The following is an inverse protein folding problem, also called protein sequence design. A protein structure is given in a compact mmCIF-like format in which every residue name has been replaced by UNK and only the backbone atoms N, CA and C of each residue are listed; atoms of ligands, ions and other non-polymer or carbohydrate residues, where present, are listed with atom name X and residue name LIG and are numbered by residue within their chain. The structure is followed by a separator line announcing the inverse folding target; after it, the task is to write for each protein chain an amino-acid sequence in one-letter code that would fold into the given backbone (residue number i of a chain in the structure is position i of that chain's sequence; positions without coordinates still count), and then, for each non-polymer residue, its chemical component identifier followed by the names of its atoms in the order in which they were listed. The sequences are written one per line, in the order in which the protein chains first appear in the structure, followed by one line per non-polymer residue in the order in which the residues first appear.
data_IF_115310915192
#
_entry.id   IF_115310915192
#
_cell.length_a   1.000
_cell.length_b   1.000
_cell.length_c   1.000
_cell.angle_alpha   90.00
_cell.angle_beta   90.00
_cell.angle_gamma   90.00
#
_symmetry.space_group_name_H-M   'P 1'
#
loop_
_entity.id
_entity.type
_entity.pdbx_description
1 polymer ?
#
# COMPACT_ATOMS: atom_id res chain seq x y z
N UNK A 1 -26.27 10.69 26.18
CA UNK A 1 -26.22 11.34 24.56
C UNK A 1 -24.86 11.97 24.80
N UNK A 2 -23.61 11.17 24.49
CA UNK A 2 -22.56 12.20 24.25
C UNK A 2 -22.09 12.57 23.17
N UNK A 3 -21.58 14.31 22.89
CA UNK A 3 -21.48 14.90 21.61
C UNK A 3 -21.20 14.23 20.27
N UNK A 4 -22.17 14.71 19.64
CA UNK A 4 -22.05 13.94 18.35
C UNK A 4 -20.73 14.52 17.66
N UNK A 5 -20.10 15.79 18.03
CA UNK A 5 -19.24 16.72 17.34
C UNK A 5 -17.87 15.94 17.54
N UNK A 6 -16.85 15.91 16.37
CA UNK A 6 -16.00 15.50 16.66
C UNK A 6 -15.12 16.79 17.60
N UNK A 7 -14.14 16.51 18.31
CA UNK A 7 -13.56 17.06 19.43
C UNK A 7 -12.60 17.51 18.93
N UNK A 8 -12.74 19.07 19.01
CA UNK A 8 -11.85 20.10 18.32
C UNK A 8 -10.63 19.81 18.40
N UNK A 9 -10.21 19.31 19.42
CA UNK A 9 -8.64 18.79 19.65
C UNK A 9 -8.24 17.59 18.69
N UNK A 10 -9.38 16.25 18.77
CA UNK A 10 -9.53 15.42 17.91
C UNK A 10 -8.99 15.71 16.46
N UNK A 11 -9.71 17.30 15.72
CA UNK A 11 -9.49 17.54 14.63
C UNK A 11 -8.56 18.30 13.99
N UNK A 12 -7.97 19.49 14.98
CA UNK A 12 -6.84 19.67 14.92
C UNK A 12 -5.40 19.36 15.10
N UNK A 13 -5.21 17.95 15.43
CA UNK A 13 -4.40 17.04 15.94
C UNK A 13 -4.05 16.60 14.36
N UNK A 14 -5.38 15.74 13.91
CA UNK A 14 -5.48 15.00 12.47
C UNK A 14 -5.26 15.94 11.40
N UNK A 15 -5.62 17.08 11.59
CA UNK A 15 -5.24 18.38 10.55
C UNK A 15 -3.49 18.76 10.65
N UNK A 16 -3.15 18.65 11.69
CA UNK A 16 -1.68 18.87 11.60
C UNK A 16 -0.70 17.90 11.19
N UNK A 17 -1.34 16.02 11.14
CA UNK A 17 -1.01 15.17 11.12
C UNK A 17 -0.88 15.53 9.64
N UNK A 18 -2.27 15.58 9.14
CA UNK A 18 -2.35 15.69 7.64
C UNK A 18 -1.83 16.37 6.90
N UNK A 19 -1.36 17.34 7.17
CA UNK A 19 0.26 18.65 6.53
C UNK A 19 1.21 17.81 6.64
N UNK A 20 2.21 16.87 7.69
CA UNK A 20 3.06 16.24 7.85
C UNK A 20 2.88 15.26 6.74
N UNK A 21 1.92 14.27 6.53
CA UNK A 21 1.60 13.27 5.85
C UNK A 21 1.70 13.84 4.23
N UNK A 22 0.93 14.99 4.25
CA UNK A 22 1.34 15.29 2.99
C UNK A 22 2.33 15.32 2.16
N UNK A 23 3.58 16.12 3.51
CA UNK A 23 5.20 16.34 2.90
C UNK A 23 5.85 15.05 2.75
N UNK A 24 5.27 14.13 3.72
CA UNK A 24 6.44 12.69 3.80
C UNK A 24 5.46 11.88 2.03
N UNK A 25 4.34 11.90 1.82
CA UNK A 25 3.85 12.01 0.67
C UNK A 25 4.55 12.22 -0.54
N UNK A 26 4.51 13.34 -1.04
CA UNK A 26 5.53 14.12 -1.73
C UNK A 26 6.91 13.82 -1.94
N UNK A 27 7.57 13.39 -0.50
CA UNK A 27 8.82 12.90 -0.62
C UNK A 27 8.84 11.28 -1.06
N UNK A 28 7.76 10.65 -0.68
CA UNK A 28 8.20 9.19 -1.06
C UNK A 28 7.54 8.97 -2.68
N UNK A 29 6.86 9.84 -2.77
CA UNK A 29 6.29 9.64 -4.68
C UNK A 29 7.78 10.32 -5.22
N UNK A 30 8.25 11.50 -5.41
CA UNK A 30 9.63 11.51 -5.66
C UNK A 30 10.46 10.51 -5.33
N UNK A 31 10.06 9.81 -4.27
CA UNK A 31 11.53 9.19 -4.67
C UNK A 31 11.48 7.57 -5.29
N UNK A 32 9.77 7.24 -5.59
CA UNK A 32 9.32 6.35 -6.39
C UNK A 32 9.74 6.73 -7.83
N UNK A 33 9.25 7.90 -8.00
CA UNK A 33 9.45 8.58 -9.52
C UNK A 33 11.35 8.33 -9.91
N UNK A 34 12.30 8.87 -9.24
CA UNK A 34 13.55 8.23 -8.98
C UNK A 34 13.87 6.78 -9.20
N UNK A 35 13.31 6.39 -8.32
CA UNK A 35 13.26 4.79 -8.74
C UNK A 35 13.12 4.25 -9.69
N UNK A 36 11.88 4.60 -10.72
CA UNK A 36 11.52 4.43 -11.89
C UNK A 36 12.62 5.12 -13.36
N UNK A 37 13.16 6.03 -12.89
CA UNK A 37 14.04 7.02 -13.84
C UNK A 37 15.35 5.99 -13.97
N UNK A 38 15.89 5.74 -12.65
CA UNK A 38 17.14 4.49 -13.00
C UNK A 38 17.36 3.47 -13.26
N UNK A 39 15.85 2.61 -12.86
CA UNK A 39 15.61 1.61 -14.06
C UNK A 39 15.78 1.80 -15.50
N UNK A 40 15.14 3.00 -15.95
CA UNK A 40 15.32 3.37 -17.08
C UNK A 40 16.93 3.62 -17.38
N UNK A 41 17.31 3.82 -17.33
CA UNK A 41 19.05 4.19 -17.38
C UNK A 41 19.60 2.97 -16.80
N UNK A 42 19.42 2.03 -16.16
CA UNK A 42 20.02 0.62 -15.32
C UNK A 42 19.34 -0.33 -15.40
N UNK A 43 18.39 -0.69 -16.55
CA UNK A 43 17.76 -1.92 -17.06
C UNK A 43 18.44 -3.34 -16.14
N UNK A 44 19.18 -3.40 -15.77
CA UNK A 44 19.43 -4.63 -14.96
C UNK A 44 20.07 -4.30 -13.80
N UNK A 45 19.20 -3.55 -13.25
CA UNK A 45 18.96 -3.33 -11.46
C UNK A 45 18.28 -4.42 -10.48
N UNK A 46 17.48 -4.94 -11.53
CA UNK A 46 16.65 -6.18 -10.35
C UNK A 46 17.84 -7.43 -10.53
N UNK A 47 19.04 -7.45 -10.86
CA UNK A 47 20.12 -8.40 -10.76
C UNK A 47 20.24 -8.55 -9.40
N UNK A 48 20.06 -7.37 -8.71
CA UNK A 48 20.43 -6.88 -7.56
C UNK A 48 18.89 -6.69 -6.18
N UNK A 49 18.04 -7.80 -6.86
CA UNK A 49 16.77 -7.57 -5.64
C UNK A 49 16.74 -8.54 -5.32
N UNK A 50 17.63 -9.82 -4.94
CA UNK A 50 17.72 -10.63 -4.26
C UNK A 50 18.88 -10.54 -3.36
N UNK A 51 19.73 -9.35 -3.14
CA UNK A 51 20.71 -9.04 -1.98
C UNK A 51 19.76 -7.63 -1.26
N UNK A 52 18.62 -6.84 -2.08
CA UNK A 52 17.61 -5.90 -1.13
C UNK A 52 16.59 -6.75 -0.83
N UNK A 53 16.26 -8.08 -1.35
CA UNK A 53 15.20 -8.84 -0.22
C UNK A 53 15.95 -9.36 1.29
N UNK A 54 17.29 -9.79 1.17
CA UNK A 54 18.20 -10.20 2.02
C UNK A 54 18.32 -9.24 2.92
N UNK A 55 18.66 -8.15 2.47
CA UNK A 55 18.49 -6.83 3.54
C UNK A 55 17.59 -5.83 4.02
N UNK A 56 16.71 -6.12 3.61
CA UNK A 56 15.39 -5.74 3.85
C UNK A 56 14.67 -6.73 5.07
N UNK A 57 15.02 -8.19 4.94
CA UNK A 57 14.40 -9.18 5.75
C UNK A 57 15.91 -9.05 7.18
N UNK A 58 16.76 -9.12 6.85
CA UNK A 58 17.74 -9.07 7.86
C UNK A 58 17.20 -7.38 9.11
N UNK A 59 17.39 -6.25 8.16
CA UNK A 59 17.03 -5.60 8.98
C UNK A 59 15.63 -5.15 9.71
N UNK A 60 14.90 -6.13 9.29
CA UNK A 60 13.14 -6.49 9.99
C UNK A 60 13.18 -7.26 11.22
N UNK A 61 14.39 -8.57 10.52
CA UNK A 61 14.73 -9.06 11.78
C UNK A 61 15.61 -8.64 13.22
N UNK A 62 16.47 -7.73 12.73
CA UNK A 62 17.17 -7.12 13.74
C UNK A 62 16.54 -6.03 14.67
N UNK A 63 15.88 -5.13 13.92
CA UNK A 63 15.17 -4.07 14.53
C UNK A 63 13.83 -3.54 14.45
N UNK A 64 13.11 -4.47 13.50
CA UNK A 64 11.47 -4.66 13.08
C UNK A 64 10.82 -4.58 14.52
N UNK A 65 10.83 -5.69 14.45
CA UNK A 65 9.80 -6.14 16.20
C UNK A 65 8.36 -6.36 15.98
N UNK A 66 7.80 -5.76 16.28
CA UNK A 66 6.68 -5.73 15.92
C UNK A 66 5.60 -4.86 14.50
N UNK A 67 7.00 -4.38 14.01
CA UNK A 67 6.75 -3.61 12.75
C UNK A 67 6.68 -4.47 11.53
N UNK A 68 7.12 -5.97 11.67
CA UNK A 68 6.99 -7.17 10.58
C UNK A 68 5.85 -7.40 10.76
N UNK A 69 4.45 -6.97 11.42
CA UNK A 69 3.40 -7.18 11.32
C UNK A 69 2.59 -6.49 10.04
N UNK A 70 2.80 -5.66 9.52
CA UNK A 70 2.54 -4.67 8.65
C UNK A 70 1.64 -3.99 8.59
N UNK A 71 0.54 -4.26 7.56
CA UNK A 71 -1.05 -3.84 7.98
C UNK A 71 -1.88 -4.13 8.62
N UNK A 72 -1.61 -5.35 9.16
CA UNK A 72 -2.06 -5.61 10.89
C UNK A 72 -2.46 -4.86 11.37
N UNK A 73 -1.07 -4.62 12.48
CA UNK A 73 -0.49 -3.52 13.30
C UNK A 73 -0.98 -2.12 13.29
N UNK A 74 -1.19 -1.77 12.16
CA UNK A 74 -2.27 -0.64 11.99
C UNK A 74 -3.57 -0.67 12.13
N UNK A 75 -4.09 -2.15 11.76
CA UNK A 75 -5.46 -2.08 12.14
C UNK A 75 -5.90 -2.41 13.45
N UNK A 76 -5.19 -3.34 14.24
CA UNK A 76 -4.73 -3.67 15.67
C UNK A 76 -5.27 -2.05 16.43
N UNK A 77 -4.12 -1.55 15.95
CA UNK A 77 -4.25 0.04 16.73
C UNK A 77 -5.37 0.62 16.19
N UNK A 78 -5.56 0.86 14.96
CA UNK A 78 -7.14 1.78 15.65
C UNK A 78 -8.18 0.51 16.19
N UNK A 79 -8.21 -0.23 15.90
CA UNK A 79 -9.77 -1.11 16.54
C UNK A 79 -9.37 -1.38 17.78
N UNK A 80 -8.14 -1.88 18.32
CA UNK A 80 -7.94 -2.44 20.25
C UNK A 80 -6.88 -1.24 20.80
N UNK A 81 -6.19 -0.56 20.11
CA UNK A 81 -5.25 0.67 20.72
C UNK A 81 -4.19 0.11 21.13
N UNK A 82 -3.62 -1.07 19.99
CA UNK A 82 -2.62 -1.68 20.16
C UNK A 82 -1.56 -0.32 19.57
N UNK A 83 -0.30 -0.52 20.17
CA UNK A 83 0.66 0.32 19.92
C UNK A 83 1.56 -0.14 18.82
N UNK A 84 2.08 0.76 18.09
CA UNK A 84 2.73 0.76 16.71
C UNK A 84 3.91 1.45 17.02
N UNK A 85 4.81 0.64 16.34
CA UNK A 85 6.23 0.70 16.82
C UNK A 85 6.64 1.91 15.86
N UNK A 86 7.57 3.07 16.58
CA UNK A 86 7.67 4.43 16.42
C UNK A 86 8.85 4.34 14.40
N UNK A 87 9.03 3.14 14.26
CA UNK A 87 10.42 2.79 13.11
C UNK A 87 9.62 2.21 11.90
N UNK A 88 8.22 2.16 12.26
CA UNK A 88 7.50 1.28 11.13
C UNK A 88 7.36 1.66 10.08
N UNK A 89 7.01 3.49 9.86
CA UNK A 89 6.84 4.26 9.05
C UNK A 89 7.76 4.59 8.40
N UNK A 90 9.39 4.50 9.29
CA UNK A 90 10.59 5.26 8.24
C UNK A 90 10.94 3.87 7.26
N UNK A 91 11.03 2.47 8.08
CA UNK A 91 11.13 1.43 7.56
C UNK A 91 10.66 0.75 6.35
N UNK A 92 9.10 1.11 6.17
CA UNK A 92 8.22 0.67 5.32
C UNK A 92 8.72 1.82 4.23
N UNK A 93 8.74 3.65 4.53
CA UNK A 93 9.18 4.10 3.64
C UNK A 93 10.70 3.78 2.66
N UNK A 94 11.55 3.98 3.88
CA UNK A 94 13.16 3.46 3.04
C UNK A 94 12.91 1.50 2.02
N UNK A 95 12.70 0.52 2.50
CA UNK A 95 12.42 -0.76 2.06
C UNK A 95 11.33 -0.45 0.71
N UNK A 96 10.06 -0.36 1.13
CA UNK A 96 9.57 0.28 -1.01
C UNK A 96 10.13 1.09 -1.16
N UNK A 97 11.12 1.90 -1.47
CA UNK A 97 11.98 2.43 -2.28
C UNK A 97 13.13 1.82 -2.62
N UNK A 98 13.72 0.91 -1.80
CA UNK A 98 14.80 0.01 -2.19
C UNK A 98 13.95 -0.81 -3.33
N UNK A 99 12.64 -1.36 -2.63
CA UNK A 99 12.44 -2.73 -3.30
C UNK A 99 11.98 -2.21 -5.25
N UNK A 100 11.27 -1.02 -4.79
CA UNK A 100 11.15 -0.46 -6.05
C UNK A 100 12.19 0.16 -7.34
N UNK A 101 13.24 0.12 -6.24
CA UNK A 101 14.73 0.60 -7.09
C UNK A 101 14.95 -0.33 -7.48
N UNK A 102 15.28 -1.62 -7.27
CA UNK A 102 15.48 -3.20 -8.24
C UNK A 102 14.83 -3.60 -8.47
N UNK A 103 13.09 -3.16 -9.10
CA UNK A 103 12.69 -3.55 -10.54
C UNK A 103 11.67 -4.74 -9.43
N UNK A 104 11.29 -4.92 -8.00
CA UNK A 104 10.19 -5.21 -7.32
C UNK A 104 9.12 -5.27 -7.75
N UNK A 105 8.61 -6.30 -8.04
CA UNK A 105 6.71 -5.93 -8.82
C UNK A 105 5.94 -5.51 -7.62
N UNK A 106 5.31 -4.31 -7.34
CA UNK A 106 4.77 -3.80 -6.01
C UNK A 106 4.14 -2.67 -6.43
N UNK A 107 3.18 -2.38 -5.26
CA UNK A 107 2.00 -1.54 -5.03
C UNK A 107 2.54 -0.09 -3.95
N UNK A 108 1.91 0.53 -3.99
CA UNK A 108 1.95 1.50 -2.48
C UNK A 108 1.19 1.87 -1.66
N UNK A 109 0.19 0.89 -1.86
CA UNK A 109 -1.13 0.67 -0.72
C UNK A 109 -0.98 0.87 0.39
N UNK A 110 -0.01 -0.54 0.63
CA UNK A 110 -0.14 -0.98 1.98
C UNK A 110 1.32 -0.42 2.77
N UNK A 111 1.98 0.29 1.80
CA UNK A 111 3.14 1.66 2.16
C UNK A 111 2.33 2.54 2.84
N UNK A 112 1.76 3.42 2.08
CA UNK A 112 0.83 4.54 2.16
C UNK A 112 -0.14 4.49 3.84
N UNK A 113 -0.82 3.18 4.04
CA UNK A 113 -1.61 2.40 5.28
C UNK A 113 -0.46 2.75 6.03
N UNK A 114 0.69 1.94 6.47
CA UNK A 114 1.40 2.02 7.05
C UNK A 114 2.38 3.33 8.13
N UNK A 115 2.44 4.19 6.88
CA UNK A 115 3.00 5.49 7.27
C UNK A 115 2.07 6.10 7.53
N UNK A 116 0.73 6.80 7.13
CA UNK A 116 -0.36 7.23 7.68
C UNK A 116 -0.77 6.65 9.19
N UNK A 117 -0.91 5.44 9.31
CA UNK A 117 -1.31 4.82 10.30
C UNK A 117 -0.22 4.70 11.60
N UNK A 118 1.08 4.78 11.01
CA UNK A 118 1.99 4.81 12.29
C UNK A 118 1.91 5.94 12.32
N UNK A 119 2.69 7.26 11.79
CA UNK A 119 2.43 8.60 11.98
C UNK A 119 1.21 8.93 13.20
N UNK A 120 -0.17 8.81 12.74
CA UNK A 120 -0.90 9.26 13.32
C UNK A 120 -1.11 8.13 14.90
N UNK A 121 -0.82 7.67 14.52
CA UNK A 121 -1.02 6.52 15.79
C UNK A 121 0.36 6.63 16.72
N UNK A 122 1.26 7.14 16.72
CA UNK A 122 2.19 7.47 17.62
C UNK A 122 2.16 9.11 17.76
N UNK A 123 1.60 9.66 17.57
CA UNK A 123 1.00 11.16 18.05
C UNK A 123 0.06 11.10 18.54
N UNK A 124 -1.16 10.25 18.34
CA UNK A 124 -2.50 10.17 19.36
C UNK A 124 -1.33 9.59 20.44
N UNK A 125 -1.14 8.38 20.51
CA UNK A 125 -0.28 8.01 22.06
C UNK A 125 0.84 8.90 22.57
N UNK A 126 1.32 10.03 22.09
CA UNK A 126 1.77 10.99 22.48
C UNK A 126 1.36 11.73 23.37
N UNK A 127 0.43 12.42 22.79
CA UNK A 127 -0.70 13.02 23.08
C UNK A 127 -1.35 12.54 24.01
N UNK A 128 -1.79 11.63 24.02
CA UNK A 128 -2.57 10.96 25.45
C UNK A 128 -4.09 10.15 24.93
N UNK A 129 -4.62 10.51 23.86
CA UNK A 129 -5.71 10.32 22.88
C UNK A 129 -6.18 8.71 23.41
N UNK A 130 -7.04 8.45 23.44
CA UNK A 130 -7.65 6.90 23.89
C UNK A 130 -8.91 6.76 22.49
N UNK A 131 -9.31 5.24 23.45
CA UNK A 131 -10.31 4.62 22.62
C UNK A 131 -11.17 5.23 21.45
N UNK A 132 -12.04 5.73 21.00
CA UNK A 132 -12.48 6.53 19.25
C UNK A 132 -11.87 7.59 19.26
N UNK A 133 -11.30 8.84 20.10
CA UNK A 133 -10.26 9.87 19.64
C UNK A 133 -9.31 9.38 19.04
N UNK A 134 -8.22 8.18 19.54
CA UNK A 134 -7.77 7.29 19.09
C UNK A 134 -7.69 6.78 17.87
N UNK A 135 -8.60 5.87 17.73
CA UNK A 135 -9.29 5.43 16.21
C UNK A 135 -9.55 6.13 15.24
N UNK A 136 -10.06 7.24 15.74
CA UNK A 136 -10.53 8.65 14.57
C UNK A 136 -9.50 9.22 13.95
N UNK A 137 -8.11 9.48 15.16
CA UNK A 137 -6.63 9.92 14.67
C UNK A 137 -6.16 9.22 13.85
N UNK A 138 -6.40 7.69 13.95
CA UNK A 138 -5.24 6.68 13.31
C UNK A 138 -5.82 6.44 11.71
N UNK A 139 -7.38 6.66 11.79
CA UNK A 139 -8.32 6.53 10.33
C UNK A 139 -7.62 8.04 9.70
N UNK A 140 -8.02 9.03 10.16
CA UNK A 140 -7.75 10.06 9.65
C UNK A 140 -6.18 10.18 8.93
N UNK A 141 -5.23 9.60 9.14
CA UNK A 141 -4.11 9.35 9.00
C UNK A 141 -4.06 8.61 8.00
N UNK A 142 -5.02 7.24 8.09
CA UNK A 142 -4.40 6.62 6.62
C UNK A 142 -5.35 7.46 5.52
N UNK A 143 -6.29 7.88 5.72
CA UNK A 143 -6.78 8.56 4.78
C UNK A 143 -6.32 9.71 3.86
N UNK A 144 -5.57 10.54 4.69
CA UNK A 144 -4.35 11.70 4.41
C UNK A 144 -3.24 10.93 3.43
N UNK A 145 -2.54 9.58 3.80
CA UNK A 145 -2.23 8.88 2.88
C UNK A 145 -2.13 8.49 1.78
N UNK A 146 -3.71 7.74 2.21
CA UNK A 146 -4.21 7.06 0.97
C UNK A 146 -4.72 8.17 0.05
N UNK A 147 -5.29 9.03 0.32
CA UNK A 147 -5.73 10.52 -0.68
C UNK A 147 -4.60 11.13 -1.01
N UNK A 148 -3.39 11.56 -0.55
CA UNK A 148 -2.38 12.28 -1.20
C UNK A 148 -1.44 11.39 -2.07
N UNK A 149 -1.02 10.14 -1.92
CA UNK A 149 -0.39 9.27 -2.40
C UNK A 149 -0.93 8.82 -3.93
N UNK A 150 -1.87 8.65 -4.02
CA UNK A 150 -3.34 8.20 -5.07
C UNK A 150 -3.53 9.34 -5.49
N UNK A 151 -3.82 10.94 -5.72
CA UNK A 151 -4.50 11.44 -5.50
C UNK A 151 -5.59 11.83 -5.79
N UNK A 152 -5.90 10.98 -4.99
CA UNK A 152 -8.08 10.71 -5.41
C UNK A 152 -8.28 11.00 -3.75
N UNK A 153 -8.75 12.01 -2.71
CA UNK A 153 -9.14 12.03 -1.94
C UNK A 153 -10.13 12.19 -1.67
N UNK A 154 -11.08 11.79 -2.06
CA UNK A 154 -12.36 11.59 -2.00
C UNK A 154 -12.68 9.82 -1.59
N UNK A 155 -11.74 9.42 -2.64
CA UNK A 155 -11.47 7.64 -2.36
C UNK A 155 -11.04 7.64 -0.98
N UNK A 156 -9.90 8.55 -0.71
CA UNK A 156 -8.57 8.46 0.47
C UNK A 156 -9.49 8.67 1.69
N UNK A 157 -10.82 9.18 1.83
CA UNK A 157 -11.45 9.46 2.69
C UNK A 157 -12.52 8.17 3.00
N UNK A 158 -13.02 7.88 2.25
CA UNK A 158 -14.09 6.59 2.47
C UNK A 158 -12.76 5.26 2.78
N UNK A 159 -11.81 5.14 2.05
CA UNK A 159 -10.79 4.30 2.19
C UNK A 159 -10.02 3.81 3.51
N UNK A 160 -10.19 5.08 4.38
CA UNK A 160 -9.47 5.59 5.91
C UNK A 160 -10.68 4.63 6.47
N UNK A 161 -11.99 5.87 6.27
CA UNK A 161 -12.92 4.70 7.22
C UNK A 161 -13.68 3.16 7.24
N UNK A 162 -13.08 2.43 6.35
CA UNK A 162 -13.63 1.00 6.02
C UNK A 162 -12.62 0.21 5.67
N UNK A 163 -10.87 0.64 6.06
CA UNK A 163 -9.69 -0.18 6.48
C UNK A 163 -9.82 -1.38 7.34
N UNK A 164 -10.12 -0.67 8.44
CA UNK A 164 -10.05 -1.26 9.77
C UNK A 164 -11.56 -2.27 9.90
N UNK A 165 -12.47 -1.85 9.61
CA UNK A 165 -13.55 -3.05 9.74
C UNK A 165 -14.59 -2.75 8.43
N UNK A 166 -14.28 -3.61 7.56
CA UNK A 166 -15.05 -4.01 6.12
C UNK A 166 -16.28 -4.06 6.41
N UNK A 167 -17.11 -3.53 5.65
CA UNK A 167 -18.42 -2.84 5.81
C UNK A 167 -19.10 -1.90 6.64
N UNK A 168 -18.39 -1.53 7.73
CA UNK A 168 -19.03 -0.53 8.81
C UNK A 168 -18.01 0.73 8.49
N UNK A 169 -18.64 1.82 8.28
CA UNK A 169 -18.08 2.81 8.00
C UNK A 169 -18.06 3.60 9.50
N UNK A 170 -16.92 4.32 10.09
CA UNK A 170 -17.02 4.92 11.19
C UNK A 170 -17.61 6.58 11.57
N UNK A 171 -18.59 6.28 11.66
CA UNK A 171 -19.60 7.61 11.51
C UNK A 171 -18.82 8.93 12.09
N UNK A 172 -18.20 8.95 13.07
CA UNK A 172 -17.31 9.78 14.25
C UNK A 172 -16.11 10.20 13.21
N UNK A 173 -15.60 9.47 12.00
CA UNK A 173 -14.32 9.59 11.86
C UNK A 173 -14.83 10.26 10.71
N UNK A 174 -16.07 10.37 9.55
CA UNK A 174 -16.34 11.22 8.61
C UNK A 174 -15.34 12.64 8.47
N UNK A 175 -15.61 13.64 9.39
CA UNK A 175 -15.01 14.73 9.08
C UNK A 175 -14.04 15.18 8.76
N UNK A 176 -13.21 14.22 9.79
CA UNK A 176 -11.62 14.05 10.07
C UNK A 176 -11.08 13.43 8.74
N UNK A 177 -11.71 12.07 8.89
CA UNK A 177 -11.04 11.59 7.15
C UNK A 177 -11.88 12.08 6.17
N UNK A 178 -12.28 13.10 5.42
CA UNK A 178 -12.46 14.03 4.34
C UNK A 178 -11.64 15.26 4.50
N UNK A 179 -11.41 15.82 5.97
CA UNK A 179 -10.84 17.14 5.40
C UNK A 179 -9.49 17.25 5.78
N UNK A 180 -8.20 16.04 6.51
CA UNK A 180 -7.57 15.13 6.29
C UNK A 180 -6.66 14.72 5.05
N UNK A 181 -7.88 14.00 4.53
CA UNK A 181 -7.36 13.38 3.20
C UNK A 181 -7.33 14.55 1.91
N UNK A 182 -8.35 15.83 1.65
CA UNK A 182 -7.85 16.45 0.94
C UNK A 182 -6.98 17.36 1.19
N UNK A 183 -6.96 17.87 3.04
CA UNK A 183 -5.46 18.79 3.03
C UNK A 183 -4.43 18.09 2.62
N UNK A 184 -4.25 16.65 2.92
CA UNK A 184 -2.67 15.88 2.63
C UNK A 184 -2.91 16.16 1.44
N UNK A 185 -3.51 15.65 0.19
CA UNK A 185 -3.41 15.40 -1.23
C UNK A 185 -3.21 17.14 -1.90
N UNK A 186 -3.88 18.40 -1.31
CA UNK A 186 -3.60 19.37 -1.05
C UNK A 186 -2.30 19.89 -1.34
N UNK A 187 -1.49 19.60 -0.05
CA UNK A 187 -0.02 20.13 0.26
C UNK A 187 0.73 19.14 -0.73
N UNK A 188 0.54 18.13 -1.27
CA UNK A 188 1.01 17.05 -2.21
C UNK A 188 1.84 17.83 -3.11
N UNK A 189 0.07 18.52 -3.92
CA UNK A 189 0.16 19.26 -4.86
C UNK A 189 0.79 20.65 -5.01
N UNK A 190 0.69 21.17 -3.67
CA UNK A 190 1.12 22.33 -3.58
C UNK A 190 2.91 22.34 -3.51
N UNK A 191 3.61 21.29 -3.68
CA UNK A 191 4.90 20.70 -3.76
C UNK A 191 5.39 20.33 -4.97
N UNK A 192 4.26 20.87 -5.92
CA UNK A 192 4.46 20.30 -7.33
C UNK A 192 4.61 19.31 -7.96
N UNK A 193 4.22 18.03 -6.78
CA UNK A 193 3.81 16.34 -7.42
C UNK A 193 2.67 16.72 -8.34
N UNK A 194 2.29 16.24 -9.60
CA UNK A 194 1.55 15.93 -10.53
C UNK A 194 0.80 14.49 -10.53
N UNK A 195 0.00 14.17 -9.96
CA UNK A 195 -0.81 12.78 -9.94
C UNK A 195 -1.06 12.69 -11.85
N UNK A 196 -0.59 11.66 -12.53
CA UNK A 196 -1.17 10.94 -13.62
C UNK A 196 -2.90 11.47 -13.99
N UNK A 197 -3.03 11.69 -14.86
CA UNK A 197 -4.61 11.24 -15.21
C UNK A 197 -4.95 11.26 -16.68
N UNK A 198 -5.86 10.03 -16.48
CA UNK A 198 -6.25 9.64 -17.90
C UNK A 198 -7.77 10.09 -18.30
N UNK A 199 -7.38 10.82 -19.37
CA UNK A 199 -8.76 11.12 -20.18
C UNK A 199 -9.58 10.22 -20.90
N UNK A 200 -10.94 10.30 -20.64
CA UNK A 200 -12.16 9.29 -20.77
C UNK A 200 -12.38 9.66 -22.20
N UNK A 201 -12.07 9.33 -23.47
CA UNK A 201 -12.37 9.24 -24.71
C UNK A 201 -14.38 9.23 -24.92
N UNK A 202 -14.73 8.60 -24.53
CA UNK A 202 -16.15 8.67 -24.76
C UNK A 202 -16.66 7.82 -23.20
N UNK A 203 -17.95 8.26 -22.67
CA UNK A 203 -18.96 8.12 -21.50
C UNK A 203 -20.01 7.25 -22.16
N UNK A 204 -19.86 5.85 -21.70
CA UNK A 204 -20.97 4.83 -22.59
C UNK A 204 -22.37 5.55 -21.61
N UNK A 205 -23.48 5.31 -22.45
CA UNK A 205 -24.87 5.89 -21.99
C UNK A 205 -25.39 4.79 -20.99
N UNK A 206 -25.93 5.22 -20.20
CA UNK A 206 -26.36 4.49 -19.00
C UNK A 206 -27.68 4.09 -19.17
N UNK A 207 -27.37 2.69 -19.84
CA UNK A 207 -28.75 1.67 -20.54
C UNK A 207 -28.34 0.24 -19.59
N UNK A 208 -29.85 -0.42 -19.86
CA UNK A 208 -29.10 -2.10 -19.61
C UNK A 208 -28.04 -2.53 -19.80
N UNK A 209 -27.50 -2.26 -21.16
CA UNK A 209 -26.33 -3.13 -22.08
C UNK A 209 -25.60 -2.67 -20.76
N UNK A 210 -25.21 -1.69 -20.79
CA UNK A 210 -23.90 -1.13 -19.43
C UNK A 210 -23.95 -1.42 -17.91
N UNK A 211 -25.36 -1.42 -17.57
CA UNK A 211 -25.53 -2.54 -16.19
C UNK A 211 -25.19 -3.55 -16.47
N UNK A 212 -25.44 -4.56 -17.09
CA UNK A 212 -25.22 -5.95 -17.71
C UNK A 212 -23.52 -6.16 -17.43
N UNK A 213 -22.76 -5.51 -18.67
CA UNK A 213 -21.46 -5.35 -18.77
C UNK A 213 -20.71 -5.15 -17.09
N UNK A 214 -21.32 -4.17 -16.90
CA UNK A 214 -20.44 -3.31 -15.77
C UNK A 214 -20.33 -4.40 -14.65
N UNK A 215 -21.96 -5.01 -14.30
CA UNK A 215 -22.03 -5.98 -13.28
C UNK A 215 -21.32 -7.36 -13.25
N UNK A 216 -20.80 -7.90 -14.64
CA UNK A 216 -20.36 -9.12 -15.22
C UNK A 216 -18.85 -8.70 -14.42
N UNK A 217 -18.23 -7.18 -14.82
CA UNK A 217 -16.66 -6.98 -15.07
C UNK A 217 -16.51 -6.65 -13.22
N UNK A 218 -18.18 -5.98 -12.80
CA UNK A 218 -17.63 -6.27 -11.07
C UNK A 218 -17.57 -8.16 -10.40
N UNK A 219 -17.99 -9.00 -10.92
CA UNK A 219 -17.80 -10.09 -10.87
C UNK A 219 -16.28 -10.42 -10.72
N UNK A 220 -16.06 -10.05 -11.98
CA UNK A 220 -14.53 -10.62 -12.67
C UNK A 220 -13.78 -10.09 -11.80
N UNK A 221 -13.74 -8.85 -11.64
CA UNK A 221 -12.92 -8.16 -10.61
C UNK A 221 -12.58 -8.36 -9.37
N UNK A 222 -13.52 -9.25 -8.76
CA UNK A 222 -14.02 -9.23 -7.44
C UNK A 222 -13.43 -10.68 -7.21
N UNK A 223 -13.12 -11.79 -8.58
CA UNK A 223 -13.01 -13.02 -8.23
C UNK A 223 -11.46 -13.07 -8.85
N UNK A 224 -10.31 -12.01 -9.23
CA UNK A 224 -9.44 -11.29 -9.52
C UNK A 224 -8.50 -10.99 -8.31
N UNK A 225 -9.16 -10.31 -7.67
CA UNK A 225 -8.96 -9.61 -6.35
C UNK A 225 -8.83 -10.92 -5.49
N UNK A 226 -9.59 -11.59 -5.06
CA UNK A 226 -9.90 -13.08 -4.54
C UNK A 226 -8.36 -14.17 -4.98
N UNK A 227 -8.45 -14.35 -6.06
CA UNK A 227 -7.26 -14.93 -6.48
C UNK A 227 -5.89 -14.73 -6.21
N UNK A 228 -6.20 -12.90 -6.61
CA UNK A 228 -4.64 -12.48 -6.08
C UNK A 228 -4.62 -12.12 -4.36
N UNK A 229 -4.90 -12.34 -3.68
CA UNK A 229 -5.11 -12.16 -2.19
C UNK A 229 -4.91 -14.08 -1.54
N UNK A 230 -5.27 -14.70 -1.99
CA UNK A 230 -4.93 -16.24 -2.19
C UNK A 230 -3.59 -16.99 -3.00
N UNK A 231 -3.35 -15.87 -4.23
CA UNK A 231 -2.16 -16.51 -4.70
C UNK A 231 -0.74 -15.80 -3.57
N UNK A 232 -0.91 -14.63 -3.01
CA UNK A 232 -0.08 -14.20 -1.90
C UNK A 232 0.27 -15.11 -0.62
N UNK A 233 -1.10 -15.86 -0.40
CA UNK A 233 -1.22 -16.37 0.77
C UNK A 233 -0.27 -17.67 0.61
N UNK A 234 -0.61 -18.33 -0.63
CA UNK A 234 -0.32 -19.60 -0.57
C UNK A 234 1.13 -19.40 -1.39
N UNK A 235 1.84 -18.52 -2.14
CA UNK A 235 3.33 -18.44 -2.03
C UNK A 235 3.63 -18.36 -1.01
N UNK A 236 3.43 -17.60 -0.15
CA UNK A 236 3.98 -17.29 1.80
C UNK A 236 4.00 -18.19 2.15
N UNK A 237 2.84 -19.36 2.64
CA UNK A 237 3.08 -20.53 2.80
C UNK A 237 3.77 -21.60 2.18
N UNK A 238 4.10 -21.37 0.91
CA UNK A 238 4.73 -22.26 0.27
C UNK A 238 6.62 -22.06 0.38
N UNK A 239 6.88 -20.78 1.00
CA UNK A 239 8.10 -20.14 1.26
C UNK A 239 8.39 -20.71 2.58
N UNK A 240 7.51 -20.34 3.26
CA UNK A 240 7.22 -20.73 5.01
C UNK A 240 7.49 -22.52 5.03
N UNK A 241 6.91 -23.22 4.28
CA UNK A 241 6.95 -24.40 4.18
C UNK A 241 8.69 -25.19 3.84
N UNK A 242 9.43 -24.17 3.02
CA UNK A 242 10.16 -24.55 2.19
C UNK A 242 11.23 -24.31 2.75
N UNK A 243 11.66 -23.18 3.01
CA UNK A 243 12.96 -22.62 3.69
C UNK A 243 12.54 -22.28 5.26
N UNK A 244 13.15 -22.68 6.47
CA UNK A 244 13.52 -22.57 7.70
C UNK A 244 13.70 -20.91 7.96
N UNK A 245 14.32 -20.58 7.31
CA UNK A 245 15.15 -19.65 7.31
C UNK A 245 14.22 -18.67 6.54
N UNK A 246 14.06 -17.49 7.23
CA UNK A 246 12.84 -16.89 6.11
C UNK A 246 13.97 -15.32 5.22
N UNK A 247 15.63 -15.33 5.76
CA UNK A 247 16.28 -14.22 5.36
C UNK A 247 16.30 -15.10 3.90
N UNK A 248 16.50 -16.63 3.52
CA UNK A 248 16.89 -17.11 2.37
C UNK A 248 15.19 -17.66 1.30
N UNK A 249 14.20 -17.42 2.48
CA UNK A 249 12.95 -17.55 1.49
C UNK A 249 13.01 -16.08 0.59
N UNK A 250 13.85 -14.69 1.42
CA UNK A 250 13.47 -13.37 0.66
C UNK A 250 14.24 -13.57 -0.55
N UNK A 251 15.38 -14.17 0.06
CA UNK A 251 16.83 -13.95 -1.34
C UNK A 251 16.34 -14.93 -2.80
N UNK A 252 16.02 -16.20 -2.40
CA UNK A 252 14.80 -17.03 -3.56
C UNK A 252 13.85 -16.50 -3.89
N UNK A 253 13.39 -16.29 -3.28
CA UNK A 253 11.68 -15.34 -3.95
C UNK A 253 12.34 -14.05 -5.02
N UNK A 254 12.74 -13.57 -4.39
CA UNK A 254 13.52 -12.21 -4.95
C UNK A 254 14.71 -12.77 -6.51
N UNK A 255 15.27 -13.92 -6.19
CA UNK A 255 15.94 -14.22 -7.49
C UNK A 255 15.43 -14.89 -8.25
N UNK A 256 13.87 -15.36 -8.38
CA UNK A 256 13.00 -16.17 -8.84
C UNK A 256 12.62 -15.02 -9.51
N UNK A 257 12.17 -13.87 -9.05
CA UNK A 257 11.44 -12.66 -9.59
C UNK A 257 12.30 -12.14 -10.43
N UNK A 258 13.83 -11.75 -10.17
CA UNK A 258 14.87 -11.44 -10.94
C UNK A 258 14.65 -12.76 -12.35
N UNK A 259 14.92 -13.46 -12.32
CA UNK A 259 15.52 -14.56 -12.84
C UNK A 259 13.69 -14.65 -14.13
N UNK A 260 12.63 -14.40 -13.30
CA UNK A 260 11.63 -14.63 -14.76
C UNK A 260 11.57 -12.84 -14.83
N UNK A 261 11.81 -12.00 -14.32
CA UNK A 261 11.96 -10.66 -15.48
C UNK A 261 12.98 -10.98 -16.69
N UNK A 262 14.28 -11.66 -16.42
CA UNK A 262 15.49 -11.25 -16.88
C UNK A 262 15.50 -12.49 -18.37
N UNK A 263 14.44 -14.03 -17.91
CA UNK A 263 14.04 -14.99 -18.92
C UNK A 263 12.88 -14.78 -20.30
N UNK A 264 12.52 -13.76 -19.10
CA UNK A 264 10.79 -13.74 -20.10
C UNK A 264 10.61 -12.17 -20.41
N UNK A 265 11.71 -11.19 -20.54
CA UNK A 265 11.78 -9.77 -20.57
C UNK A 265 10.68 -8.90 -19.84
N UNK A 266 10.38 -8.96 -18.51
CA UNK A 266 9.32 -8.74 -18.46
C UNK A 266 9.65 -7.10 -17.70
N UNK A 267 10.84 -6.32 -18.04
CA UNK A 267 11.19 -5.05 -17.23
C UNK A 267 10.29 -4.15 -17.53
N UNK A 268 9.26 -4.12 -18.04
CA UNK A 268 7.40 -3.08 -18.21
C UNK A 268 6.92 -3.50 -16.89
N UNK A 269 6.92 -4.28 -16.63
CA UNK A 269 6.03 -5.09 -15.37
C UNK A 269 6.88 -5.07 -14.21
N UNK A 270 7.70 -4.43 -13.99
CA UNK A 270 8.41 -3.72 -12.69
C UNK A 270 8.13 -2.74 -11.53
N UNK A 271 8.22 -2.32 -10.48
CA UNK A 271 7.50 -1.27 -9.28
C UNK A 271 5.82 -1.07 -9.88
N UNK A 272 5.76 -0.08 -10.37
CA UNK A 272 4.41 0.32 -9.98
C UNK A 272 4.06 -0.03 -11.71
N UNK A 273 4.73 -0.17 -12.41
CA UNK A 273 4.20 -0.60 -13.72
C UNK A 273 2.92 0.42 -14.05
N UNK A 274 3.64 1.77 -14.11
CA UNK A 274 3.00 2.99 -15.05
C UNK A 274 2.73 2.62 -15.97
N UNK A 275 3.50 1.97 -17.00
CA UNK A 275 3.47 1.66 -18.81
C UNK A 275 2.53 0.91 -18.99
N UNK A 276 2.34 0.13 -17.91
CA UNK A 276 0.68 -0.87 -18.23
C UNK A 276 -0.75 -0.15 -18.27
N UNK A 277 -0.63 0.99 -17.76
CA UNK A 277 -2.09 1.77 -17.21
C UNK A 277 -1.93 2.97 -18.66
N UNK A 278 -1.12 2.67 -19.09
CA UNK A 278 -1.21 4.08 -20.44
C UNK A 278 -0.88 3.32 -21.40
N UNK A 279 -0.54 2.04 -21.90
CA UNK A 279 -0.72 0.74 -22.75
C UNK A 279 -2.31 0.31 -22.96
N UNK A 280 -2.82 0.19 -21.66
CA UNK A 280 -4.11 -0.17 -21.22
C UNK A 280 -5.39 1.00 -22.22
N UNK A 281 -5.30 2.66 -21.17
CA UNK A 281 -5.61 3.51 -21.60
C UNK A 281 -5.79 3.72 -23.30
N UNK A 282 -4.55 3.51 -24.11
CA UNK A 282 -4.05 3.76 -25.67
C UNK A 282 -5.20 2.76 -26.33
N UNK A 283 -5.65 1.63 -25.43
CA UNK A 283 -5.75 0.30 -25.85
C UNK A 283 -5.06 -0.45 -27.04
N UNK A 284 -3.82 -0.33 -26.69
CA UNK A 284 -2.71 -1.53 -26.67
C UNK A 284 -2.07 -2.65 -26.18
N UNK A 285 -3.15 -2.90 -25.01
CA UNK A 285 -2.69 -3.66 -23.77
C UNK A 285 -2.88 -5.39 -24.50
N UNK A 286 -2.07 -6.35 -24.04
CA UNK A 286 -2.39 -7.26 -24.51
C UNK A 286 -2.99 -8.22 -23.38
N UNK A 287 -2.86 -9.69 -23.51
CA UNK A 287 -3.93 -10.50 -22.75
C UNK A 287 -2.93 -11.05 -21.68
N UNK A 288 -1.94 -10.98 -22.40
CA UNK A 288 -0.76 -11.35 -21.31
C UNK A 288 0.22 -10.49 -20.05
N UNK A 289 -0.13 -9.14 -20.19
CA UNK A 289 0.08 -8.23 -19.37
C UNK A 289 -0.11 -7.95 -18.01
N UNK A 290 -1.85 -8.52 -18.15
CA UNK A 290 -1.97 -8.49 -16.71
C UNK A 290 -1.89 -10.17 -15.87
N UNK A 291 -2.01 -11.38 -16.57
CA UNK A 291 -1.39 -12.37 -15.89
C UNK A 291 0.04 -12.49 -15.66
N UNK A 292 1.28 -11.73 -16.79
CA UNK A 292 2.25 -11.22 -15.87
C UNK A 292 2.88 -10.47 -15.00
N UNK A 293 1.70 -9.51 -14.40
CA UNK A 293 1.93 -8.39 -13.72
C UNK A 293 1.52 -9.28 -12.51
N UNK A 294 0.56 -9.69 -12.36
CA UNK A 294 0.19 -10.41 -11.32
C UNK A 294 0.75 -11.27 -10.80
N UNK A 295 1.84 -12.32 -12.12
CA UNK A 295 2.19 -13.38 -11.09
C UNK A 295 3.95 -12.93 -10.17
N UNK A 296 4.68 -11.74 -11.40
CA UNK A 296 5.52 -11.15 -10.77
C UNK A 296 5.42 -10.74 -9.30
N UNK A 297 4.03 -9.79 -8.96
CA UNK A 297 3.65 -8.89 -7.77
C UNK A 297 3.62 -10.09 -6.77
N UNK A 298 2.49 -10.91 -7.30
CA UNK A 298 2.15 -12.65 -6.01
C UNK A 298 3.17 -12.98 -5.60
N UNK A 299 4.88 -13.16 -6.85
CA UNK A 299 5.99 -13.84 -5.91
C UNK A 299 6.68 -12.77 -5.47
N UNK A 300 6.70 -11.61 -5.60
CA UNK A 300 7.22 -10.55 -5.06
C UNK A 300 6.96 -10.33 -3.34
N UNK A 301 5.72 -10.33 -3.58
CA UNK A 301 5.23 -10.15 -2.23
C UNK A 301 4.87 -11.24 -0.92
N UNK A 302 4.77 -12.26 -1.82
CA UNK A 302 4.43 -13.84 -1.22
C UNK A 302 6.42 -14.03 -0.83
N UNK A 303 7.51 -13.96 -1.13
CA UNK A 303 8.49 -13.85 -0.67
C UNK A 303 9.13 -13.21 0.87
N UNK A 304 7.79 -11.88 1.08
CA UNK A 304 8.82 -11.40 2.12
C UNK A 304 9.88 -10.55 1.88
N UNK A 305 10.33 -10.19 0.55
CA UNK A 305 10.74 -9.40 0.02
C UNK A 305 10.22 -7.34 0.20
N UNK A 306 9.44 -7.44 0.85
CA UNK A 306 9.32 -6.08 0.69
C UNK A 306 8.82 -5.69 2.03
N UNK A 307 8.81 -4.59 2.25
CA UNK A 307 8.83 -4.36 3.85
C UNK A 307 7.29 -4.47 4.79
N UNK A 308 6.16 -4.65 3.65
CA UNK A 308 4.54 -4.45 4.55
C UNK A 308 4.36 -6.16 4.52
N UNK A 309 5.10 -7.10 4.05
CA UNK A 309 4.92 -8.80 3.49
C UNK A 309 5.17 -9.34 4.42
N UNK A 310 5.75 -8.92 5.85
CA UNK A 310 6.46 -9.73 7.05
C UNK A 310 5.91 -10.48 7.60
N UNK A 311 4.63 -11.03 7.50
CA UNK A 311 3.67 -12.24 8.25
C UNK A 311 4.17 -12.84 8.87
N UNK A 312 4.55 -13.85 10.53
CA UNK A 312 4.97 -14.61 11.13
C UNK A 312 3.92 -15.68 10.33
N UNK A 313 3.86 -16.60 9.74
CA UNK A 313 2.90 -17.80 9.53
C UNK A 313 2.37 -17.98 10.63
N UNK A 314 2.99 -18.02 11.81
CA UNK A 314 1.75 -18.52 12.47
C UNK A 314 0.34 -17.67 13.24
N UNK A 315 0.03 -16.65 12.89
CA UNK A 315 -1.16 -15.95 12.86
C UNK A 315 -2.10 -16.07 11.87
N UNK A 316 -1.84 -16.24 10.94
CA UNK A 316 -3.14 -16.49 9.56
C UNK A 316 -4.27 -17.76 9.56
N UNK A 317 -4.09 -18.82 10.70
CA UNK A 317 -4.99 -20.22 10.23
C UNK A 317 -6.32 -20.15 11.28
N UNK A 318 -6.38 -19.12 12.27
CA UNK A 318 -7.45 -18.71 12.97
C UNK A 318 -8.63 -17.73 12.57
N UNK A 319 -8.30 -17.07 11.85
CA UNK A 319 -9.03 -15.89 11.70
C UNK A 319 -9.33 -16.11 10.41
N UNK A 320 -9.71 -16.84 9.50
CA UNK A 320 -10.41 -16.49 7.99
C UNK A 320 -11.26 -17.87 8.46
#
# INVERSE_FOLDING_TARGET
MKNKFVDFKVLATSLCCSVVMGLISFAFLKCLDYAADFRSFFPLCYIFLPVAGIVTAFVYKRIGGKSSMGNNIIIESANDGEKVPKRLASLTFIFTCITHLFGGSVGREGTAVQIGGSLTSNVADYLGFKNNDRSTIVLSGISSAFGSVFGTPFAGAFFGMEVCCVGRLSAGAVIPCFACSYLANFVTQLLGFKHERYAISSIPDFDARFLFVFLIAAVCLGLIGKLFALGIKYVKLAYSKIFKNYLLAAAVGAAIVSLLIFALGLNNFEGLSTWMQNTAFKGDAKWYDMPAKYLLTVLTLGAGSVSYTHLRAHETLSDL
#
